data_IF_599236476910
#
_entry.id   IF_599236476910
#
_cell.length_a   1.000
_cell.length_b   1.000
_cell.length_c   1.000
_cell.angle_alpha   90.00
_cell.angle_beta   90.00
_cell.angle_gamma   90.00
#
_symmetry.space_group_name_H-M   'P 1'
#
loop_
_entity.id
_entity.type
_entity.pdbx_description
1 polymer ?
#
# COMPACT_ATOMS: atom_id res chain seq x y z
N UNK A 1 7.72 5.99 23.35
CA UNK A 1 7.94 7.77 22.36
C UNK A 1 7.15 8.58 22.97
N UNK A 2 7.41 9.74 23.25
CA UNK A 2 6.97 11.21 23.68
C UNK A 2 6.34 11.51 22.18
N UNK A 3 4.78 11.51 22.55
CA UNK A 3 4.08 12.70 21.59
C UNK A 3 4.57 13.70 20.69
N UNK A 4 4.83 13.58 19.56
CA UNK A 4 4.39 14.83 18.49
C UNK A 4 3.37 15.89 18.32
N UNK A 5 3.81 16.81 18.65
CA UNK A 5 2.61 17.97 19.13
C UNK A 5 1.71 17.90 18.26
N UNK A 6 0.44 18.09 18.49
CA UNK A 6 -0.67 18.43 17.71
C UNK A 6 -0.65 19.13 16.42
N UNK A 7 0.44 18.45 15.25
CA UNK A 7 0.35 19.01 14.01
C UNK A 7 -1.10 19.50 13.36
N UNK A 8 -1.55 20.82 13.35
CA UNK A 8 -2.68 21.65 12.93
C UNK A 8 -3.57 20.45 12.24
N UNK A 9 -4.45 20.17 12.68
CA UNK A 9 -6.12 19.80 12.11
C UNK A 9 -5.96 19.62 10.98
N UNK A 10 -5.55 18.87 9.95
CA UNK A 10 -5.50 18.30 8.31
C UNK A 10 -7.17 18.50 7.91
N UNK A 11 -7.36 19.68 7.06
CA UNK A 11 -9.10 19.54 6.23
C UNK A 11 -9.06 18.47 5.44
N UNK A 12 -7.92 17.43 5.39
CA UNK A 12 -7.24 16.61 4.52
C UNK A 12 -7.26 15.34 5.27
N UNK A 13 -7.55 14.24 4.85
CA UNK A 13 -7.14 12.61 4.94
C UNK A 13 -5.96 12.44 4.53
N UNK A 14 -5.31 11.73 5.85
CA UNK A 14 -3.77 11.34 5.73
C UNK A 14 -3.55 9.82 5.43
N UNK A 15 -3.36 10.30 4.15
CA UNK A 15 -2.51 8.46 3.16
C UNK A 15 -1.05 8.78 2.69
N UNK A 16 -0.53 9.75 2.66
CA UNK A 16 0.65 10.11 2.48
C UNK A 16 1.86 8.79 3.43
N UNK A 17 2.81 8.25 2.24
CA UNK A 17 3.61 7.47 3.21
C UNK A 17 4.76 8.45 3.35
N UNK A 18 5.01 8.21 4.80
CA UNK A 18 6.11 9.26 5.23
C UNK A 18 7.91 8.56 4.58
N UNK A 19 8.46 8.88 3.70
CA UNK A 19 9.61 8.59 3.29
C UNK A 19 10.72 9.31 4.09
N UNK A 20 11.62 8.91 4.30
CA UNK A 20 13.17 9.18 4.59
C UNK A 20 13.11 10.32 4.13
N UNK A 21 13.89 11.53 4.78
CA UNK A 21 13.98 12.81 3.42
C UNK A 21 14.93 13.13 2.88
N UNK A 22 15.99 11.98 2.94
CA UNK A 22 16.76 11.84 1.53
C UNK A 22 16.58 11.53 0.12
N UNK A 23 15.47 10.64 0.49
CA UNK A 23 14.04 10.21 -0.68
C UNK A 23 13.50 11.55 -1.15
N UNK A 24 13.41 11.92 -0.14
CA UNK A 24 12.42 13.20 -0.55
C UNK A 24 13.10 14.59 -1.53
N UNK A 25 14.45 14.64 -1.52
CA UNK A 25 15.35 15.62 -2.48
C UNK A 25 16.49 15.18 -3.18
N UNK A 26 16.01 14.53 -4.82
CA UNK A 26 17.17 13.80 -5.21
C UNK A 26 17.98 14.87 -6.11
N UNK A 27 17.53 15.77 -6.74
CA UNK A 27 18.00 16.97 -7.33
C UNK A 27 19.32 17.32 -6.23
N UNK A 28 18.46 18.04 -4.70
CA UNK A 28 19.99 17.78 -3.85
C UNK A 28 21.07 17.65 -3.48
N UNK A 29 20.56 16.27 -3.58
CA UNK A 29 21.73 15.47 -3.40
C UNK A 29 22.76 15.23 -4.49
N UNK A 30 22.35 15.08 -5.95
CA UNK A 30 23.06 15.03 -7.36
C UNK A 30 23.96 16.68 -7.19
N UNK A 31 23.14 17.90 -6.83
CA UNK A 31 23.82 19.01 -7.05
C UNK A 31 25.07 19.19 -5.67
N UNK A 32 24.44 18.47 -4.44
CA UNK A 32 25.67 18.26 -3.52
C UNK A 32 26.77 17.90 -3.89
N UNK A 33 26.73 16.06 -4.17
CA UNK A 33 27.51 15.26 -5.06
C UNK A 33 28.59 16.09 -5.86
N UNK A 34 27.98 16.60 -6.78
CA UNK A 34 28.72 17.57 -7.62
C UNK A 34 29.93 18.81 -7.43
N UNK A 35 29.29 18.70 -6.12
CA UNK A 35 30.31 20.42 -5.54
C UNK A 35 31.45 19.58 -4.68
N UNK A 36 30.75 19.02 -4.01
CA UNK A 36 31.91 18.22 -3.32
C UNK A 36 33.19 17.47 -4.59
N UNK A 37 32.50 16.56 -5.74
CA UNK A 37 33.16 15.91 -6.61
C UNK A 37 34.17 17.26 -7.21
N UNK A 38 33.82 18.39 -7.30
CA UNK A 38 34.59 19.79 -7.77
C UNK A 38 35.66 20.35 -6.96
N UNK A 39 35.03 20.47 -5.70
CA UNK A 39 36.10 21.07 -4.76
C UNK A 39 37.30 19.88 -4.73
N UNK A 40 37.07 18.32 -4.48
CA UNK A 40 38.32 17.53 -4.11
C UNK A 40 38.78 17.93 -5.69
N UNK A 41 38.59 17.88 -6.73
CA UNK A 41 39.33 18.25 -7.89
C UNK A 41 40.34 19.38 -7.42
N UNK A 42 39.58 20.38 -7.44
CA UNK A 42 40.33 21.57 -6.67
C UNK A 42 41.51 21.72 -6.00
N UNK A 43 41.60 20.56 -4.63
CA UNK A 43 42.47 20.05 -3.91
C UNK A 43 43.48 19.22 -4.56
N UNK A 44 43.23 18.19 -5.21
CA UNK A 44 43.90 17.69 -6.41
C UNK A 44 44.29 18.15 -7.42
N UNK A 45 44.40 19.23 -7.69
CA UNK A 45 45.19 20.07 -8.63
C UNK A 45 46.03 19.36 -8.97
N UNK A 46 47.48 18.66 -8.12
CA UNK A 46 48.42 18.55 -8.92
C UNK A 46 48.29 17.40 -9.82
N UNK A 47 47.50 16.32 -9.06
CA UNK A 47 46.99 14.76 -9.42
C UNK A 47 45.45 15.02 -9.83
N UNK A 48 45.75 15.70 -11.50
CA UNK A 48 44.62 15.97 -12.25
C UNK A 48 43.56 14.37 -12.59
N UNK A 49 44.50 13.45 -12.83
CA UNK A 49 43.85 12.05 -13.04
C UNK A 49 42.99 11.68 -12.25
N UNK A 50 43.30 11.73 -10.71
CA UNK A 50 43.21 11.03 -9.38
C UNK A 50 41.58 12.28 -8.60
N UNK A 51 41.95 13.44 -9.12
CA UNK A 51 40.80 14.66 -9.28
C UNK A 51 39.22 14.44 -10.26
N UNK A 52 39.76 14.19 -11.13
CA UNK A 52 38.82 13.84 -12.34
C UNK A 52 38.53 12.18 -11.95
N UNK A 53 38.92 11.27 -11.73
CA UNK A 53 38.38 9.99 -11.29
C UNK A 53 37.76 10.07 -10.78
N UNK A 54 37.85 10.85 -9.14
CA UNK A 54 36.86 10.91 -7.85
C UNK A 54 35.73 11.96 -8.28
N UNK A 55 36.15 13.07 -9.11
CA UNK A 55 34.76 13.36 -9.63
C UNK A 55 33.71 12.67 -10.82
N UNK A 56 34.31 12.07 -11.57
CA UNK A 56 33.35 11.21 -12.09
C UNK A 56 32.73 10.34 -11.30
N UNK A 57 33.37 9.37 -10.14
CA UNK A 57 32.70 8.98 -9.43
C UNK A 57 31.45 9.49 -8.82
N UNK A 58 31.84 10.73 -8.26
CA UNK A 58 30.71 11.89 -6.88
C UNK A 58 29.39 11.65 -8.14
N UNK A 59 29.42 12.07 -9.73
CA UNK A 59 28.84 12.87 -10.58
C UNK A 59 27.75 10.93 -11.32
N UNK A 60 28.29 10.24 -10.99
CA UNK A 60 27.50 8.98 -11.44
C UNK A 60 27.24 8.52 -10.30
N UNK A 61 27.52 8.08 -9.18
CA UNK A 61 26.66 7.89 -7.68
C UNK A 61 25.68 8.87 -7.63
N UNK A 62 25.92 10.41 -7.94
CA UNK A 62 24.93 11.38 -7.60
C UNK A 62 23.68 11.13 -8.62
N UNK A 63 24.08 10.73 -9.68
CA UNK A 63 23.28 10.68 -10.34
C UNK A 63 22.28 9.46 -10.98
N UNK A 64 23.20 8.25 -10.48
CA UNK A 64 21.79 7.14 -10.04
C UNK A 64 21.10 7.31 -8.96
N UNK A 65 21.06 7.90 -7.51
CA UNK A 65 20.74 7.99 -6.46
C UNK A 65 19.22 8.98 -7.11
N UNK A 66 19.83 10.02 -7.73
CA UNK A 66 18.68 10.86 -8.50
C UNK A 66 17.80 10.09 -9.04
N UNK A 67 18.21 9.40 -10.17
CA UNK A 67 17.65 8.09 -10.77
C UNK A 67 16.40 6.98 -10.49
N UNK A 68 17.02 6.51 -8.76
CA UNK A 68 16.54 5.92 -8.02
C UNK A 68 15.42 6.24 -7.52
N UNK A 69 16.01 7.63 -6.34
CA UNK A 69 14.93 8.02 -6.11
C UNK A 69 13.73 8.90 -6.08
N UNK A 70 13.97 9.67 -8.12
CA UNK A 70 12.76 9.92 -8.41
C UNK A 70 11.95 9.09 -8.98
N UNK A 71 12.24 7.78 -9.12
CA UNK A 71 11.53 6.68 -9.32
C UNK A 71 10.62 6.06 -8.17
N UNK A 72 11.41 5.90 -6.64
CA UNK A 72 11.04 5.24 -5.76
C UNK A 72 9.75 6.67 -5.69
N UNK A 73 10.11 7.96 -5.62
CA UNK A 73 8.79 8.65 -5.37
C UNK A 73 7.64 8.83 -6.70
N UNK A 74 7.83 8.52 -7.89
CA UNK A 74 6.33 8.10 -8.79
C UNK A 74 5.82 7.24 -8.35
N UNK A 75 6.08 6.38 -7.53
CA UNK A 75 5.45 5.10 -7.40
C UNK A 75 5.16 5.40 -5.40
N UNK A 76 5.44 5.91 -4.79
CA UNK A 76 4.98 6.48 -3.48
C UNK A 76 4.01 7.53 -3.48
N UNK A 77 3.74 8.25 -4.93
CA UNK A 77 3.32 9.67 -5.09
C UNK A 77 1.59 9.20 -4.88
N UNK A 78 0.88 10.33 -3.85
CA UNK A 78 -0.15 9.82 -3.77
C UNK A 78 -1.09 9.46 -5.06
N UNK A 79 -1.36 11.08 -5.46
CA UNK A 79 -1.78 10.63 -7.03
C UNK A 79 -2.50 9.77 -7.37
N UNK A 80 -1.00 9.43 -7.76
CA UNK A 80 -0.55 7.85 -8.06
C UNK A 80 -1.70 6.85 -7.61
N UNK A 81 -1.31 6.94 -6.46
CA UNK A 81 -1.96 5.72 -5.58
C UNK A 81 -3.74 6.17 -5.44
N UNK A 82 -4.30 7.34 -5.12
CA UNK A 82 -5.44 7.61 -5.32
C UNK A 82 -5.85 7.34 -6.75
N UNK A 83 -5.24 7.64 -7.80
CA UNK A 83 -6.09 6.80 -9.32
C UNK A 83 -5.86 5.25 -9.23
N UNK A 84 -4.95 4.70 -8.60
CA UNK A 84 -4.81 3.55 -8.55
C UNK A 84 -6.19 2.58 -8.00
N UNK A 85 -5.70 2.96 -6.57
CA UNK A 85 -7.29 3.20 -5.86
C UNK A 85 -8.70 3.29 -6.56
N UNK A 86 -9.43 4.06 -7.16
CA UNK A 86 -9.84 4.28 -7.87
C UNK A 86 -10.38 3.42 -8.90
N UNK A 87 -9.36 3.01 -9.67
CA UNK A 87 -9.16 2.18 -10.97
C UNK A 87 -9.56 0.74 -10.15
N UNK A 88 -8.89 0.56 -9.12
CA UNK A 88 -9.04 -1.13 -8.50
C UNK A 88 -10.74 -1.12 -7.89
N UNK A 89 -10.99 -0.22 -7.19
CA UNK A 89 -12.56 -0.33 -6.46
C UNK A 89 -13.74 -0.03 -7.31
N UNK A 90 -13.10 0.72 -8.71
CA UNK A 90 -14.48 0.66 -10.26
C UNK A 90 -14.54 -0.52 -10.79
N UNK A 91 -13.95 -1.36 -10.24
CA UNK A 91 -13.64 -2.98 -11.06
C UNK A 91 -15.20 -3.74 -10.17
N UNK A 92 -15.33 -3.49 -8.77
CA UNK A 92 -15.77 -4.45 -7.81
C UNK A 92 -17.49 -3.62 -8.44
N UNK A 93 -18.14 -4.70 -8.03
CA UNK A 93 -19.67 -4.62 -8.14
C UNK A 93 -20.23 -4.16 -6.75
N UNK A 94 -19.82 -3.17 -6.09
CA UNK A 94 -20.68 -3.05 -5.31
C UNK A 94 -22.73 -2.59 -5.62
N UNK A 95 -23.22 -3.31 -4.87
CA UNK A 95 -24.35 -3.26 -4.26
C UNK A 95 -25.14 -2.31 -3.70
N UNK A 96 -24.36 -1.91 -2.38
CA UNK A 96 -24.49 -1.14 -1.33
C UNK A 96 -25.28 -1.81 -0.17
N UNK A 97 -25.64 -2.95 0.18
CA UNK A 97 -26.09 -3.91 1.13
C UNK A 97 -24.09 -4.41 1.90
N UNK A 98 -23.59 -4.92 1.12
CA UNK A 98 -22.21 -5.96 1.50
C UNK A 98 -21.29 -5.48 2.49
N UNK A 99 -21.43 -6.85 3.18
CA UNK A 99 -20.10 -6.76 4.25
C UNK A 99 -18.91 -6.67 3.40
N UNK A 100 -18.37 -5.39 3.56
CA UNK A 100 -16.50 -5.47 2.80
C UNK A 100 -15.83 -5.68 4.00
N UNK A 101 -14.75 -6.32 3.74
CA UNK A 101 -14.13 -6.59 4.53
C UNK A 101 -12.20 -6.08 3.67
N UNK A 102 -11.31 -5.20 4.31
CA UNK A 102 -10.48 -4.62 4.27
C UNK A 102 -9.14 -5.49 4.62
N UNK A 103 -8.41 -6.05 3.94
CA UNK A 103 -6.96 -6.57 4.68
C UNK A 103 -5.70 -6.16 4.54
N UNK A 104 -5.32 -5.61 5.54
CA UNK A 104 -4.16 -4.67 5.91
C UNK A 104 -4.59 -3.31 5.26
N UNK A 105 -5.67 -2.71 5.97
CA UNK A 105 -6.57 -1.42 5.58
C UNK A 105 -5.46 -0.33 5.89
N UNK A 106 -4.48 -0.32 7.20
CA UNK A 106 -3.37 0.23 7.25
C UNK A 106 -4.30 1.80 7.65
N UNK A 107 -4.30 2.86 7.20
CA UNK A 107 -4.88 3.99 7.20
C UNK A 107 -6.72 4.13 6.73
N UNK A 108 -7.04 3.23 5.81
CA UNK A 108 -8.23 2.73 5.23
C UNK A 108 -8.57 3.52 3.87
N UNK A 109 -7.30 3.66 3.23
CA UNK A 109 -6.88 4.06 1.73
C UNK A 109 -8.17 3.25 1.12
N UNK A 110 -7.94 2.18 1.13
CA UNK A 110 -9.13 1.11 0.37
C UNK A 110 -10.95 1.21 1.18
N UNK A 111 -10.97 0.45 2.24
CA UNK A 111 -11.62 0.60 2.85
C UNK A 111 -12.94 1.45 3.10
N UNK A 112 -12.32 3.06 3.64
CA UNK A 112 -13.06 4.81 3.24
C UNK A 112 -13.43 4.87 2.47
N UNK A 113 -12.71 4.13 1.08
CA UNK A 113 -13.56 4.46 -0.18
C UNK A 113 -14.55 3.38 -0.80
N UNK A 114 -14.11 2.27 -0.14
CA UNK A 114 -15.46 1.30 -0.87
C UNK A 114 -16.48 2.24 0.31
N UNK A 115 -16.43 2.39 1.66
CA UNK A 115 -17.49 2.47 2.39
C UNK A 115 -18.10 3.79 2.01
N UNK A 116 -17.88 4.42 0.64
CA UNK A 116 -18.65 5.43 -0.30
C UNK A 116 -19.38 5.19 -0.69
N UNK A 117 -19.64 3.94 -1.37
CA UNK A 117 -20.44 3.15 -1.93
C UNK A 117 -21.32 2.11 -1.37
N UNK A 118 -21.42 2.14 0.33
CA UNK A 118 -21.70 1.30 0.88
C UNK A 118 -23.44 2.15 2.00
N UNK A 119 -24.75 2.09 1.13
CA UNK A 119 -25.96 2.35 1.55
C UNK A 119 -26.13 2.05 2.58
N UNK A 120 -26.47 0.59 3.30
CA UNK A 120 -27.05 -0.18 4.17
C UNK A 120 -25.73 -0.89 4.83
N UNK A 121 -24.58 -1.38 3.93
CA UNK A 121 -24.08 -2.16 4.25
C UNK A 121 -22.74 -1.69 5.06
N UNK A 122 -21.28 -2.28 5.27
CA UNK A 122 -20.52 -1.93 6.36
C UNK A 122 -18.88 -2.40 5.85
N UNK A 123 -18.21 -1.78 6.20
CA UNK A 123 -16.84 -2.13 6.10
C UNK A 123 -16.13 -2.31 7.45
N UNK A 124 -15.63 -3.47 7.45
CA UNK A 124 -14.16 -3.74 8.22
C UNK A 124 -12.63 -3.82 7.69
N UNK A 125 -12.26 -2.63 8.33
CA UNK A 125 -10.96 -2.92 8.42
C UNK A 125 -9.98 -4.06 9.29
N UNK A 126 -9.34 -4.53 8.86
CA UNK A 126 -7.89 -5.46 9.94
C UNK A 126 -6.74 -4.73 9.44
N UNK A 127 -5.78 -5.07 10.18
CA UNK A 127 -4.41 -4.57 10.08
C UNK A 127 -3.87 -4.70 11.79
N UNK A 128 -2.49 -5.14 11.19
CA UNK A 128 -1.31 -5.42 12.57
C UNK A 128 -0.80 -4.59 12.62
N UNK A 129 -0.91 -4.04 13.52
CA UNK A 129 0.11 -2.81 14.29
C UNK A 129 1.10 -3.45 15.45
N UNK A 130 2.38 -3.59 14.82
CA UNK A 130 3.27 -4.20 15.85
C UNK A 130 4.34 -2.54 15.35
N UNK A 131 5.36 -2.90 16.63
CA UNK A 131 6.66 -1.84 16.41
C UNK A 131 7.21 -2.18 15.29
N UNK A 132 7.23 -0.96 14.49
CA UNK A 132 7.58 -1.39 13.22
C UNK A 132 6.82 -0.81 12.05
N UNK A 133 5.34 -1.18 12.07
CA UNK A 133 4.48 -1.10 11.09
C UNK A 133 4.40 0.61 10.61
N UNK A 134 5.45 1.47 10.15
CA UNK A 134 5.90 2.24 9.60
C UNK A 134 4.47 3.72 9.96
N UNK A 135 4.36 4.43 9.33
CA UNK A 135 3.00 5.63 9.26
C UNK A 135 1.77 5.20 9.71
N UNK A 136 1.74 3.93 9.25
CA UNK A 136 -0.27 3.49 9.93
C UNK A 136 -0.50 3.66 10.94
N UNK A 137 -1.46 4.44 11.61
CA UNK A 137 -1.60 3.92 12.76
C UNK A 137 -3.15 3.92 13.11
N UNK A 138 -3.81 3.30 14.21
CA UNK A 138 -4.89 3.31 13.93
C UNK A 138 -6.16 4.41 14.30
N UNK A 139 -5.28 5.63 15.48
CA UNK A 139 -5.96 7.29 15.26
C UNK A 139 -5.83 7.65 13.68
N UNK A 140 -4.94 7.21 13.01
CA UNK A 140 -4.88 7.93 11.18
C UNK A 140 -6.30 7.62 10.65
N UNK A 141 -6.38 6.06 10.75
CA UNK A 141 -7.66 6.03 10.50
C UNK A 141 -9.05 6.56 10.36
N UNK A 142 -9.08 6.74 11.83
CA UNK A 142 -10.60 6.92 12.73
C UNK A 142 -10.57 8.59 12.16
N UNK A 143 -9.29 8.89 12.45
CA UNK A 143 -9.52 10.74 11.54
C UNK A 143 -9.72 10.50 10.31
N UNK A 144 -9.35 9.95 9.40
CA UNK A 144 -9.57 9.63 7.82
C UNK A 144 -10.87 9.26 7.73
N UNK A 145 -11.40 8.25 8.70
CA UNK A 145 -13.02 8.07 8.40
C UNK A 145 -13.83 8.97 8.43
N UNK A 146 -13.86 9.96 9.74
CA UNK A 146 -14.44 11.31 9.77
C UNK A 146 -14.37 12.38 8.88
N UNK A 147 -13.23 12.45 8.35
CA UNK A 147 -12.57 13.34 7.30
C UNK A 147 -13.94 12.91 6.05
N UNK A 148 -13.57 11.64 5.60
CA UNK A 148 -14.09 11.21 4.49
C UNK A 148 -15.43 10.64 4.75
N UNK A 149 -16.39 11.30 5.98
CA UNK A 149 -17.78 11.00 5.93
C UNK A 149 -18.50 9.63 6.33
N UNK A 150 -17.86 8.56 6.56
CA UNK A 150 -17.76 7.51 6.63
C UNK A 150 -17.71 6.37 7.97
N UNK A 151 -17.71 7.43 9.08
CA UNK A 151 -17.13 6.90 10.27
C UNK A 151 -18.07 6.14 11.01
N UNK A 152 -19.81 6.13 10.68
CA UNK A 152 -20.80 5.80 10.55
C UNK A 152 -20.94 3.98 10.13
N UNK A 153 -19.82 3.79 8.99
CA UNK A 153 -20.22 2.33 8.13
C UNK A 153 -18.84 1.45 8.46
N UNK A 154 -17.89 2.21 8.88
CA UNK A 154 -16.56 1.43 8.98
C UNK A 154 -16.10 1.07 10.52
N UNK A 155 -15.72 0.13 10.74
CA UNK A 155 -14.71 -0.30 11.93
C UNK A 155 -13.03 -0.94 11.32
N UNK A 156 -12.83 -0.94 12.74
CA UNK A 156 -11.24 -1.41 12.57
C UNK A 156 -10.71 -2.09 13.41
N UNK A 157 -10.30 -3.06 13.43
CA UNK A 157 -9.82 -4.31 14.31
C UNK A 157 -8.42 -5.14 13.81
N UNK A 158 -7.53 -5.04 14.83
CA UNK A 158 -6.28 -5.98 15.35
C UNK A 158 -6.55 -7.12 14.94
N UNK A 159 -6.27 -8.03 13.46
CA UNK A 159 -6.79 -9.33 13.44
C UNK A 159 -5.27 -9.74 12.08
N UNK A 160 -4.94 -10.45 12.68
CA UNK A 160 -4.55 -11.25 11.66
C UNK A 160 -5.27 -12.55 10.10
N UNK A 161 -5.04 -11.88 8.95
CA UNK A 161 -5.32 -12.38 7.97
C UNK A 161 -5.68 -13.88 7.73
N UNK A 162 -4.30 -14.34 8.22
CA UNK A 162 -3.88 -15.92 8.55
C UNK A 162 -5.12 -16.52 9.32
N UNK A 163 -6.09 -16.30 10.46
CA UNK A 163 -6.74 -16.68 10.83
C UNK A 163 -7.71 -15.61 11.37
N UNK A 164 -8.83 -15.66 10.39
CA UNK A 164 -10.01 -14.25 10.51
C UNK A 164 -11.17 -14.88 11.57
N UNK A 165 -11.66 -13.73 12.48
CA UNK A 165 -12.40 -13.90 13.10
C UNK A 165 -13.74 -14.35 13.05
N UNK A 166 -14.04 -14.44 11.57
CA UNK A 166 -15.04 -14.72 11.16
C UNK A 166 -15.93 -15.85 10.60
N UNK A 167 -16.60 -16.10 10.53
CA UNK A 167 -17.58 -17.41 10.20
C UNK A 167 -17.29 -17.75 8.64
N UNK A 168 -17.72 -18.85 8.49
CA UNK A 168 -17.54 -19.11 7.00
C UNK A 168 -18.50 -18.55 6.04
N UNK A 169 -18.54 -17.84 4.83
CA UNK A 169 -19.38 -17.28 4.02
C UNK A 169 -20.28 -16.44 4.55
N UNK A 170 -19.33 -15.23 5.26
CA UNK A 170 -19.80 -13.94 6.39
C UNK A 170 -19.92 -12.76 5.13
N UNK A 171 -18.74 -12.78 4.50
CA UNK A 171 -18.29 -11.78 3.73
C UNK A 171 -18.71 -11.36 2.40
N UNK A 172 -19.22 -10.29 2.14
CA UNK A 172 -19.94 -10.63 0.54
C UNK A 172 -18.57 -9.94 -0.55
N UNK A 173 -17.88 -9.27 -0.14
CA UNK A 173 -16.53 -8.47 -0.80
C UNK A 173 -15.28 -8.36 0.25
N UNK A 174 -13.94 -8.68 -0.27
CA UNK A 174 -12.99 -8.92 -0.22
C UNK A 174 -11.97 -7.86 -0.51
N UNK A 175 -11.07 -6.93 -0.06
CA UNK A 175 -10.45 -5.90 -0.54
C UNK A 175 -9.10 -5.88 -0.27
N UNK A 176 -7.86 -6.33 -0.96
CA UNK A 176 -6.68 -6.19 0.00
C UNK A 176 -5.41 -5.12 -1.24
N UNK A 177 -4.75 -4.07 -0.41
CA UNK A 177 -4.06 -3.11 -1.17
C UNK A 177 -2.84 -3.42 -1.48
N UNK A 178 -2.31 -3.67 -1.28
CA UNK A 178 -0.14 -3.28 -1.10
C UNK A 178 -0.21 -4.07 0.54
N UNK A 179 -0.71 -5.62 0.93
CA UNK A 179 -0.33 -6.20 1.81
C UNK A 179 -0.36 -7.14 1.48
N UNK A 180 -0.24 -7.92 0.48
CA UNK A 180 0.06 -9.31 -0.11
C UNK A 180 1.12 -9.46 0.03
N UNK A 181 2.13 -8.47 -0.29
CA UNK A 181 3.42 -9.13 -0.30
C UNK A 181 4.27 -9.04 1.30
N UNK A 182 3.83 -8.30 2.05
CA UNK A 182 4.50 -8.36 3.13
C UNK A 182 4.31 -10.21 3.55
N UNK A 183 3.45 -10.99 3.15
CA UNK A 183 2.78 -12.16 3.78
C UNK A 183 3.81 -13.44 2.74
N UNK A 184 4.42 -12.91 1.65
CA UNK A 184 4.68 -14.28 0.72
C UNK A 184 5.64 -14.84 1.45
N UNK A 185 5.93 -14.81 2.20
CA UNK A 185 7.38 -15.68 2.88
C UNK A 185 6.47 -17.41 3.76
N UNK A 186 6.68 -18.66 3.19
CA UNK A 186 6.44 -19.39 3.87
C UNK A 186 5.16 -20.10 3.50
N UNK A 187 4.38 -20.41 4.33
CA UNK A 187 2.86 -20.78 4.09
C UNK A 187 1.73 -19.62 4.73
N UNK A 188 2.42 -18.53 4.68
CA UNK A 188 1.37 -17.39 4.99
C UNK A 188 0.30 -17.06 3.99
N UNK A 189 0.53 -16.74 2.93
CA UNK A 189 0.41 -16.10 1.57
C UNK A 189 -0.83 -17.33 1.46
N UNK A 190 -1.14 -18.60 1.49
CA UNK A 190 -1.52 -19.79 1.46
C UNK A 190 -2.80 -19.73 2.60
N UNK A 191 -2.29 -19.41 3.56
CA UNK A 191 -3.12 -19.41 5.13
C UNK A 191 -4.56 -18.14 4.84
N UNK A 192 -3.27 -16.79 4.61
CA UNK A 192 -4.50 -16.12 4.42
C UNK A 192 -5.67 -15.79 2.70
N UNK A 193 -5.24 -16.40 1.57
CA UNK A 193 -5.98 -16.35 1.19
C UNK A 193 -6.76 -17.55 0.95
N UNK A 194 -6.46 -18.80 1.80
CA UNK A 194 -7.26 -19.80 1.75
C UNK A 194 -8.71 -19.48 3.23
N UNK A 195 -8.51 -18.50 4.25
CA UNK A 195 -9.10 -17.72 4.89
C UNK A 195 -9.94 -16.70 4.71
N UNK A 196 -9.28 -15.62 3.54
CA UNK A 196 -10.23 -14.90 2.95
C UNK A 196 -11.65 -15.86 2.29
N UNK A 197 -11.32 -16.70 1.27
CA UNK A 197 -12.01 -17.53 0.75
C UNK A 197 -12.77 -18.54 1.40
N UNK A 198 -12.76 -18.61 2.90
CA UNK A 198 -12.93 -19.52 3.88
C UNK A 198 -14.30 -18.51 4.09
N UNK A 199 -14.31 -17.51 4.56
CA UNK A 199 -15.50 -16.10 4.86
C UNK A 199 -15.59 -15.66 4.28
N UNK A 200 -15.65 -15.75 2.80
CA UNK A 200 -15.99 -15.05 1.42
C UNK A 200 -17.46 -16.24 1.39
N UNK A 201 -18.75 -15.29 0.83
CA UNK A 201 -20.09 -16.24 0.51
C UNK A 201 -20.02 -16.61 -0.75
N UNK A 202 -20.79 -17.67 -1.23
CA UNK A 202 -21.09 -17.96 -2.81
C UNK A 202 -21.45 -17.02 -3.48
N UNK A 203 -20.83 -16.33 -4.73
CA UNK A 203 -21.42 -15.08 -4.94
C UNK A 203 -20.32 -14.15 -5.25
N UNK A 204 -19.79 -13.91 -4.13
CA UNK A 204 -19.00 -13.14 -3.19
C UNK A 204 -17.81 -12.60 -4.26
N UNK A 205 -16.93 -11.87 -4.30
CA UNK A 205 -15.52 -10.74 -5.13
C UNK A 205 -14.48 -10.86 -3.66
N UNK A 206 -13.64 -11.43 -4.24
CA UNK A 206 -12.34 -11.21 -3.57
C UNK A 206 -11.57 -10.35 -4.67
N UNK A 207 -10.91 -9.19 -4.24
CA UNK A 207 -10.04 -8.11 -5.07
C UNK A 207 -8.71 -7.72 -4.65
N UNK A 208 -7.93 -8.04 -4.86
CA UNK A 208 -6.81 -7.80 -4.44
C UNK A 208 -5.86 -7.12 -5.48
N UNK A 209 -5.41 -5.70 -5.17
CA UNK A 209 -4.06 -4.84 -5.63
C UNK A 209 -2.78 -5.28 -4.76
N UNK A 210 -2.23 -5.45 -5.88
CA UNK A 210 -0.32 -5.63 -4.79
C UNK A 210 0.45 -5.40 -6.55
N UNK A 211 1.86 -5.45 -5.96
CA UNK A 211 2.82 -5.99 -6.72
C UNK A 211 3.13 -7.24 -8.09
N UNK A 212 3.47 -7.57 -8.48
CA UNK A 212 3.01 -8.33 -9.67
C UNK A 212 3.34 -9.83 -9.42
N UNK A 213 4.05 -9.56 -8.45
CA UNK A 213 4.69 -11.23 -7.68
C UNK A 213 3.29 -11.87 -6.48
N UNK A 214 2.84 -10.35 -6.06
CA UNK A 214 2.20 -11.08 -4.87
C UNK A 214 0.35 -11.30 -5.29
N UNK A 215 0.64 -10.50 -6.40
CA UNK A 215 -0.87 -10.74 -7.35
C UNK A 215 -1.04 -12.26 -8.13
N UNK A 216 -0.02 -12.58 -8.66
CA UNK A 216 0.55 -13.64 -9.74
C UNK A 216 0.15 -14.49 -8.64
N UNK A 217 0.87 -14.78 -7.63
CA UNK A 217 1.29 -15.90 -6.22
C UNK A 217 -0.79 -15.87 -5.68
N UNK A 218 -1.43 -14.57 -5.55
CA UNK A 218 -2.73 -14.30 -5.18
C UNK A 218 -3.57 -14.94 -5.98
N UNK A 219 -3.52 -14.85 -7.09
CA UNK A 219 -4.64 -15.65 -8.19
C UNK A 219 -4.06 -16.69 -8.25
N UNK A 220 -3.11 -17.30 -8.03
CA UNK A 220 -3.38 -19.24 -8.38
C UNK A 220 -3.58 -19.93 -6.98
N UNK A 221 -3.22 -19.33 -6.11
CA UNK A 221 -4.17 -19.72 -4.67
C UNK A 221 -5.63 -19.66 -4.55
N UNK A 222 -5.99 -18.48 -5.35
CA UNK A 222 -7.41 -18.21 -5.41
C UNK A 222 -8.12 -19.34 -6.20
N UNK A 223 -7.90 -19.52 -7.45
CA UNK A 223 -7.71 -21.15 -8.28
C UNK A 223 -7.99 -22.40 -7.62
N UNK A 224 -7.00 -22.62 -6.90
CA UNK A 224 -6.44 -23.81 -5.65
C UNK A 224 -7.41 -23.83 -4.84
N UNK A 225 -8.12 -22.25 -4.42
CA UNK A 225 -9.28 -22.58 -3.36
C UNK A 225 -11.00 -22.27 -3.46
N UNK A 226 -10.77 -23.11 -5.35
CA UNK A 226 -12.13 -23.04 -5.70
C UNK A 226 -12.79 -21.35 -6.19
N UNK A 227 -11.70 -20.05 -6.71
CA UNK A 227 -12.52 -18.98 -6.94
C UNK A 227 -12.08 -18.97 -8.50
N UNK A 228 -13.52 -18.38 -8.74
CA UNK A 228 -13.10 -18.23 -10.49
C UNK A 228 -12.14 -17.53 -10.86
N UNK A 229 -11.18 -16.46 -11.60
CA UNK A 229 -10.80 -15.63 -12.13
C UNK A 229 -11.47 -14.64 -12.88
N UNK A 230 -12.13 -13.56 -12.91
CA UNK A 230 -13.15 -12.87 -13.50
C UNK A 230 -11.97 -11.77 -14.30
N UNK A 231 -11.12 -11.24 -13.57
CA UNK A 231 -10.46 -10.29 -14.08
C UNK A 231 -8.87 -10.35 -13.63
N UNK A 232 -7.84 -9.96 -14.42
CA UNK A 232 -6.21 -9.98 -14.11
C UNK A 232 -5.57 -8.90 -14.71
N UNK A 233 -5.27 -7.83 -14.23
CA UNK A 233 -4.22 -7.20 -14.41
C UNK A 233 -2.59 -7.39 -13.94
N UNK A 234 -1.83 -6.35 -14.08
CA UNK A 234 -0.18 -6.74 -14.02
C UNK A 234 -0.34 -6.40 -12.42
N UNK A 235 -0.90 -5.60 -11.87
CA UNK A 235 -0.70 -5.16 -10.74
C UNK A 235 -2.38 -5.39 -9.91
N UNK A 236 -3.55 -5.83 -10.09
CA UNK A 236 -4.60 -6.79 -10.04
C UNK A 236 -5.11 -7.78 -10.14
N UNK A 237 -5.94 -8.33 -9.32
CA UNK A 237 -6.15 -9.57 -9.54
C UNK A 237 -8.02 -9.59 -9.22
N UNK A 238 -9.24 -9.86 -9.87
CA UNK A 238 -10.62 -9.88 -8.91
C UNK A 238 -11.00 -11.21 -9.06
N UNK A 239 -11.11 -12.21 -7.88
CA UNK A 239 -12.14 -13.55 -8.19
C UNK A 239 -13.29 -13.88 -7.68
N UNK A 240 -13.75 -14.47 -7.95
CA UNK A 240 -15.54 -14.42 -7.71
C UNK A 240 -15.68 -16.09 -7.42
N UNK A 241 -16.48 -15.96 -6.02
CA UNK A 241 -16.60 -17.22 -5.25
C UNK A 241 -17.85 -17.68 -6.16
N UNK A 242 -17.82 -19.36 -6.59
CA UNK A 242 -18.99 -19.80 -7.48
C UNK A 242 -20.58 -19.88 -6.48
N UNK A 243 -21.90 -20.30 -6.94
CA UNK A 243 -23.05 -20.14 -6.43
C UNK A 243 -23.09 -21.42 -5.87
#
# INVERSE_FOLDING_TARGET
MPDKPDSKIQDQPDYELHMPGFLTHPVQVGIISFIIGAFVYAILREKPIWGLTFWGICVVVGGLYASISSSVKKFTNLESRLKARDKFLSEIPFRGDETVLDVGCGNGILILNAAKHLTTGKGIGIDIWTEGAGDSHPRAFHRNAEIEGVADRVSLQNEDVRKLPYEDESIDIIISGLTMHHILHGSGTDKAVSEMVRVLKPGGCLAIYDVRIAVNTSAKLMLKNGLEIEKKYQEMVFGLKPV
#
